data_IF_088833261295
#
_entry.id   IF_088833261295
#
_cell.length_a   1.000
_cell.length_b   1.000
_cell.length_c   1.000
_cell.angle_alpha   90.00
_cell.angle_beta   90.00
_cell.angle_gamma   90.00
#
_symmetry.space_group_name_H-M   'P 1'
#
loop_
_entity.id
_entity.type
_entity.pdbx_description
1 polymer ?
#
# COMPACT_ATOMS: atom_id res chain seq x y z
N UNK A 1 4.74 23.54 -24.66
CA UNK A 1 4.68 23.49 -23.35
C UNK A 1 6.31 23.50 -22.81
N UNK A 2 6.21 24.20 -21.67
CA UNK A 2 7.69 24.45 -21.47
C UNK A 2 8.45 23.47 -20.36
N UNK A 3 7.96 21.94 -20.33
CA UNK A 3 8.15 21.15 -19.70
C UNK A 3 8.37 21.37 -18.07
N UNK A 4 7.43 21.83 -17.59
CA UNK A 4 7.56 22.18 -15.95
C UNK A 4 6.03 21.48 -15.48
N UNK A 5 6.38 20.99 -14.35
CA UNK A 5 5.79 19.92 -13.42
C UNK A 5 5.65 20.56 -12.09
N UNK A 6 4.68 20.25 -11.12
CA UNK A 6 5.30 20.43 -10.03
C UNK A 6 4.50 19.40 -9.13
N UNK A 7 5.29 18.60 -7.94
CA UNK A 7 5.60 17.23 -7.55
C UNK A 7 4.72 17.32 -6.71
N UNK A 8 3.88 16.52 -5.88
CA UNK A 8 3.35 16.72 -4.51
C UNK A 8 2.51 15.04 -3.93
N UNK A 9 3.36 15.31 -2.55
CA UNK A 9 3.32 13.92 -2.18
C UNK A 9 4.60 13.47 -1.37
N UNK A 10 4.93 11.97 -1.26
CA UNK A 10 6.29 11.32 -0.79
C UNK A 10 7.53 12.00 -1.31
N UNK A 11 8.36 12.49 -0.29
CA UNK A 11 9.40 13.13 -0.77
C UNK A 11 10.73 12.55 -1.71
N UNK A 12 10.27 11.17 -0.95
CA UNK A 12 11.60 10.03 -1.24
C UNK A 12 10.91 10.38 -2.91
N UNK A 13 9.84 9.68 -3.11
CA UNK A 13 9.84 9.46 -4.40
C UNK A 13 9.65 10.50 -5.38
N UNK A 14 9.43 11.90 -4.60
CA UNK A 14 9.78 13.43 -5.72
C UNK A 14 10.95 13.66 -5.93
N UNK A 15 12.00 13.61 -4.61
CA UNK A 15 13.51 13.54 -5.21
C UNK A 15 13.88 12.47 -5.97
N UNK A 16 13.47 11.65 -6.51
CA UNK A 16 13.91 10.67 -7.61
C UNK A 16 13.07 10.68 -8.64
N UNK A 17 11.68 11.04 -8.47
CA UNK A 17 11.08 12.08 -9.80
C UNK A 17 11.49 12.78 -10.09
N UNK A 18 11.89 13.89 -9.42
CA UNK A 18 12.88 15.30 -9.87
C UNK A 18 14.62 15.23 -10.49
N UNK A 19 14.89 13.62 -10.15
CA UNK A 19 16.42 13.44 -10.91
C UNK A 19 15.92 12.78 -12.25
N UNK A 20 15.35 12.11 -12.13
CA UNK A 20 15.15 11.67 -13.66
C UNK A 20 13.84 12.32 -14.38
N UNK A 21 13.33 13.40 -14.38
CA UNK A 21 12.75 14.06 -14.96
C UNK A 21 13.47 15.12 -15.49
N UNK A 22 14.33 15.53 -14.90
CA UNK A 22 15.57 16.41 -15.23
C UNK A 22 16.60 16.06 -16.35
N UNK A 23 16.61 14.58 -15.76
CA UNK A 23 17.87 14.32 -17.50
C UNK A 23 17.08 14.33 -18.80
N UNK A 24 15.68 14.70 -18.92
CA UNK A 24 14.94 14.74 -20.21
C UNK A 24 14.34 15.33 -19.85
N UNK A 25 14.87 16.79 -19.22
CA UNK A 25 14.87 18.33 -19.76
C UNK A 25 13.45 18.82 -18.92
N UNK A 26 12.76 18.08 -18.17
CA UNK A 26 11.79 19.06 -17.22
C UNK A 26 12.05 19.35 -15.96
N UNK A 27 11.49 20.08 -16.02
CA UNK A 27 11.71 21.27 -14.82
C UNK A 27 11.01 21.19 -13.69
N UNK A 28 11.40 20.88 -12.47
CA UNK A 28 10.59 20.93 -11.46
C UNK A 28 10.09 22.42 -11.13
N UNK A 29 8.64 23.14 -10.53
CA UNK A 29 8.32 24.38 -10.20
C UNK A 29 7.37 24.01 -8.80
N UNK A 30 7.75 25.01 -7.77
CA UNK A 30 7.06 25.15 -6.80
C UNK A 30 5.97 25.38 -6.47
N UNK A 31 4.92 26.56 -7.81
CA UNK A 31 3.67 26.92 -8.33
C UNK A 31 3.38 26.32 -9.26
N UNK A 32 2.08 26.12 -8.36
CA UNK A 32 0.85 25.39 -9.22
C UNK A 32 0.32 26.51 -10.21
N UNK A 33 1.00 27.49 -10.31
CA UNK A 33 0.65 28.44 -11.81
C UNK A 33 1.16 28.49 -12.56
N UNK A 34 2.71 28.02 -12.19
CA UNK A 34 3.46 27.69 -13.34
C UNK A 34 4.24 26.33 -14.01
N UNK A 35 3.07 25.14 -13.27
CA UNK A 35 3.39 24.01 -13.77
C UNK A 35 2.22 23.97 -15.23
N UNK A 36 3.07 23.11 -15.98
CA UNK A 36 1.90 22.59 -17.26
C UNK A 36 1.17 21.12 -16.72
N UNK A 37 1.85 20.71 -15.90
CA UNK A 37 2.12 18.94 -15.36
C UNK A 37 1.90 19.02 -14.03
N UNK A 38 0.62 18.44 -13.02
CA UNK A 38 1.21 17.89 -11.76
C UNK A 38 0.88 16.54 -11.45
N UNK A 39 1.87 16.39 -10.98
CA UNK A 39 2.14 14.78 -10.49
C UNK A 39 2.42 14.43 -9.00
N UNK A 40 1.62 13.44 -8.89
CA UNK A 40 1.05 13.09 -7.32
C UNK A 40 1.57 11.66 -7.16
N UNK A 41 2.21 11.44 -5.75
CA UNK A 41 2.10 10.17 -5.28
C UNK A 41 1.87 10.44 -3.99
N UNK A 42 0.83 10.07 -3.60
CA UNK A 42 0.63 9.78 -2.21
C UNK A 42 1.06 7.98 -1.54
N UNK A 43 0.96 7.86 -0.22
CA UNK A 43 1.28 6.71 -0.32
C UNK A 43 -0.12 5.91 0.18
N UNK A 44 -1.02 6.37 0.61
CA UNK A 44 -2.72 6.07 0.98
C UNK A 44 -3.29 7.35 0.36
N UNK A 45 -5.14 6.28 -0.01
CA UNK A 45 -5.76 7.12 -1.12
C UNK A 45 -6.50 8.33 0.22
N UNK A 46 -6.69 8.12 1.18
CA UNK A 46 -6.87 9.41 2.06
C UNK A 46 -5.84 10.29 1.80
N UNK A 47 -4.83 10.81 1.95
CA UNK A 47 -3.79 11.60 1.30
C UNK A 47 -3.95 11.98 -0.31
N UNK A 48 -4.24 11.33 -0.82
CA UNK A 48 -4.84 11.51 -2.45
C UNK A 48 -6.04 12.71 -2.55
N UNK A 49 -7.17 11.81 -1.97
CA UNK A 49 -8.19 12.29 -2.01
C UNK A 49 -7.93 14.30 -1.27
N UNK A 50 -7.38 14.12 -0.20
CA UNK A 50 -6.96 15.22 0.17
C UNK A 50 -6.25 16.39 -0.23
N UNK A 51 -5.34 15.88 -1.09
CA UNK A 51 -4.46 16.36 -2.43
C UNK A 51 -5.46 17.23 -3.32
N UNK A 52 -6.70 16.29 -3.42
CA UNK A 52 -7.30 16.59 -4.91
C UNK A 52 -9.00 17.51 -4.39
N UNK A 53 -9.42 17.40 -3.03
CA UNK A 53 -10.75 17.82 -2.96
C UNK A 53 -10.89 18.81 -1.92
N UNK A 54 -9.67 18.78 -0.56
CA UNK A 54 -9.63 19.58 0.51
C UNK A 54 -9.60 21.26 -0.29
N UNK A 55 -9.76 21.95 1.09
CA UNK A 55 -9.84 23.54 0.55
C UNK A 55 -8.41 23.84 0.03
N UNK A 56 -8.60 24.47 -1.47
CA UNK A 56 -7.54 24.82 -2.06
C UNK A 56 -6.76 23.24 -2.55
N UNK A 57 -7.30 22.30 -2.61
CA UNK A 57 -7.22 21.18 -3.71
C UNK A 57 -7.14 21.60 -5.34
N UNK A 58 -6.14 20.15 -6.08
CA UNK A 58 -6.08 20.09 -6.77
C UNK A 58 -7.07 21.26 -7.94
N UNK A 59 -8.20 20.34 -7.96
CA UNK A 59 -9.82 20.53 -8.59
C UNK A 59 -9.65 21.68 -8.49
N UNK A 60 -9.64 22.39 -7.15
CA UNK A 60 -10.21 24.30 -7.26
C UNK A 60 -8.93 25.12 -7.72
N UNK A 61 -7.80 24.65 -7.77
CA UNK A 61 -6.55 25.74 -8.08
C UNK A 61 -5.75 25.52 -9.03
N UNK A 62 -5.69 24.63 -9.69
CA UNK A 62 -5.39 24.20 -10.46
C UNK A 62 -5.81 24.76 -12.09
N UNK A 63 -4.89 25.38 -13.10
CA UNK A 63 -5.24 26.12 -14.15
C UNK A 63 -6.03 24.97 -15.18
N UNK A 64 -6.99 25.99 -15.76
CA UNK A 64 -7.92 25.09 -16.95
C UNK A 64 -6.53 24.78 -18.25
N UNK A 65 -7.10 23.03 -18.19
CA UNK A 65 -6.21 22.53 -19.29
C UNK A 65 -4.43 22.07 -18.40
N UNK A 66 -4.52 21.90 -17.23
CA UNK A 66 -3.55 21.87 -16.39
C UNK A 66 -3.65 19.51 -16.80
N UNK A 67 -2.53 19.02 -17.15
CA UNK A 67 -2.49 17.85 -17.42
C UNK A 67 -1.96 17.27 -15.66
N UNK A 68 -2.99 16.66 -15.16
CA UNK A 68 -2.88 15.23 -14.02
C UNK A 68 -2.26 14.42 -13.91
N UNK A 69 -0.96 13.91 -13.63
CA UNK A 69 -0.96 12.85 -13.83
C UNK A 69 -0.60 12.53 -12.28
N UNK A 70 -1.52 10.78 -11.75
CA UNK A 70 -1.68 10.22 -10.43
C UNK A 70 -0.61 8.83 -10.68
N UNK A 71 0.58 9.18 -9.85
CA UNK A 71 1.52 7.98 -9.98
C UNK A 71 0.87 6.96 -8.40
N UNK A 72 -0.02 7.44 -7.73
CA UNK A 72 -0.10 6.79 -6.43
C UNK A 72 -1.38 5.59 -6.75
N UNK A 73 -0.87 4.97 -5.92
CA UNK A 73 -1.69 3.45 -5.60
C UNK A 73 -3.35 3.84 -4.68
N UNK A 74 -4.57 3.65 -5.90
CA UNK A 74 -5.99 3.76 -5.33
C UNK A 74 -6.37 2.52 -5.90
N UNK A 75 -7.86 2.78 -5.35
CA UNK A 75 -9.11 1.70 -6.18
C UNK A 75 -9.08 1.89 -8.06
N UNK A 76 -9.15 1.04 -8.08
CA UNK A 76 -10.26 1.69 -10.05
C UNK A 76 -11.64 2.10 -9.81
N UNK A 77 -12.41 2.77 -8.54
CA UNK A 77 -13.62 2.96 -8.38
C UNK A 77 -12.82 4.30 -8.12
N UNK A 78 -11.97 4.91 -7.35
CA UNK A 78 -11.53 6.07 -6.82
C UNK A 78 -11.03 6.64 -7.97
N UNK A 79 -10.26 6.08 -8.86
CA UNK A 79 -9.73 6.90 -9.82
C UNK A 79 -10.72 6.86 -11.21
N UNK A 80 -11.38 6.53 -11.12
CA UNK A 80 -12.94 7.13 -12.18
C UNK A 80 -13.44 8.25 -11.80
N UNK A 81 -13.90 8.39 -9.91
CA UNK A 81 -13.97 9.44 -9.57
C UNK A 81 -13.31 10.32 -9.52
N UNK A 82 -11.92 10.17 -9.20
CA UNK A 82 -11.52 11.58 -9.57
C UNK A 82 -10.70 12.21 -10.64
N UNK A 83 -10.96 11.20 -11.94
CA UNK A 83 -10.97 12.03 -13.37
C UNK A 83 -12.12 12.21 -13.25
N UNK A 84 -13.46 11.78 -12.78
CA UNK A 84 -15.04 12.77 -12.97
C UNK A 84 -14.75 13.70 -12.92
N UNK A 85 -14.32 13.98 -11.77
CA UNK A 85 -14.38 15.79 -10.72
C UNK A 85 -13.04 16.52 -11.43
N UNK A 86 -12.39 15.91 -12.20
CA UNK A 86 -11.20 16.71 -12.59
C UNK A 86 -11.52 17.44 -13.98
N UNK A 87 -12.03 16.09 -14.48
CA UNK A 87 -12.83 16.63 -16.28
C UNK A 87 -13.71 17.43 -15.93
N UNK A 88 -14.71 17.83 -14.79
CA UNK A 88 -15.47 18.71 -14.77
C UNK A 88 -14.67 20.01 -14.23
N UNK A 89 -13.25 20.30 -13.73
CA UNK A 89 -12.82 21.29 -13.52
C UNK A 89 -11.97 21.48 -14.44
N UNK A 90 -12.10 21.09 -16.38
CA UNK A 90 -11.39 21.72 -16.69
C UNK A 90 -9.81 20.95 -16.94
N UNK A 91 -9.61 19.61 -16.07
CA UNK A 91 -8.11 19.78 -15.93
C UNK A 91 -8.06 18.52 -16.96
N UNK A 92 -6.83 17.52 -17.11
CA UNK A 92 -6.78 16.62 -17.39
C UNK A 92 -6.14 15.59 -17.06
N UNK A 93 -7.21 14.67 -16.80
CA UNK A 93 -6.64 13.38 -15.74
C UNK A 93 -6.31 12.27 -16.42
N UNK A 94 -4.94 11.99 -15.76
CA UNK A 94 -4.07 10.62 -16.23
C UNK A 94 -3.96 10.02 -14.89
N UNK A 95 -4.56 8.25 -14.74
CA UNK A 95 -4.30 7.43 -14.40
C UNK A 95 -2.68 6.88 -14.12
N UNK A 96 -1.97 6.62 -13.74
CA UNK A 96 -0.83 6.27 -13.89
C UNK A 96 0.30 6.09 -12.79
N UNK A 97 -0.36 4.91 -12.24
CA UNK A 97 0.31 4.19 -10.97
C UNK A 97 1.61 3.67 -11.09
N UNK A 98 2.24 4.21 -9.98
CA UNK A 98 3.93 3.70 -10.49
C UNK A 98 3.76 2.14 -9.74
N UNK A 99 4.92 1.18 -10.01
CA UNK A 99 4.89 0.07 -9.64
C UNK A 99 6.63 -0.05 -9.56
N UNK A 100 7.29 -0.76 -8.34
CA UNK A 100 8.60 -1.03 -8.11
C UNK A 100 8.84 -2.45 -8.31
N UNK A 101 9.19 -3.05 -9.21
CA UNK A 101 10.14 -4.38 -10.00
C UNK A 101 10.46 -5.25 -8.82
N UNK A 102 11.72 -4.50 -8.42
CA UNK A 102 12.27 -5.39 -7.01
C UNK A 102 12.26 -4.45 -5.94
N UNK A 103 11.92 -4.62 -5.02
CA UNK A 103 11.85 -3.46 -3.83
C UNK A 103 12.94 -3.67 -3.09
N UNK A 104 13.75 -4.42 -3.09
CA UNK A 104 15.47 -4.57 -2.81
C UNK A 104 16.54 -4.03 -2.79
N UNK A 105 15.98 -3.00 -3.70
CA UNK A 105 16.59 -2.14 -3.85
C UNK A 105 16.90 -0.46 -2.81
N UNK A 106 18.17 0.03 -2.29
CA UNK A 106 17.88 0.85 -1.62
C UNK A 106 17.20 2.33 -1.96
N UNK A 107 18.00 2.38 -3.31
CA UNK A 107 16.60 3.80 -3.93
C UNK A 107 16.60 3.05 -5.42
N UNK A 108 14.91 2.26 -4.95
CA UNK A 108 14.33 1.67 -5.67
C UNK A 108 13.55 2.54 -6.88
N UNK A 109 13.13 3.96 -6.73
CA UNK A 109 12.68 4.91 -7.43
C UNK A 109 13.81 5.50 -8.24
N UNK A 110 15.13 5.59 -7.69
CA UNK A 110 16.19 5.91 -8.42
C UNK A 110 16.39 5.44 -9.98
N UNK A 111 15.74 4.39 -9.99
CA UNK A 111 16.71 3.21 -11.63
C UNK A 111 15.12 3.41 -12.11
N UNK A 112 15.20 4.09 -13.60
CA UNK A 112 14.20 3.55 -14.21
C UNK A 112 13.60 2.19 -14.73
N UNK A 113 14.85 1.50 -15.01
CA UNK A 113 14.72 -0.02 -15.08
C UNK A 113 13.86 -0.56 -14.23
N UNK A 114 13.71 -0.53 -13.02
CA UNK A 114 13.41 -0.81 -11.86
C UNK A 114 11.71 -0.52 -11.19
N UNK A 115 11.50 0.01 -12.70
CA UNK A 115 10.17 0.89 -12.17
C UNK A 115 8.86 1.00 -13.78
N UNK A 116 7.89 0.45 -13.35
CA UNK A 116 6.28 0.59 -14.85
C UNK A 116 5.48 1.24 -14.30
N UNK A 117 5.08 2.12 -14.92
CA UNK A 117 3.96 2.94 -15.01
C UNK A 117 2.77 2.07 -15.48
N UNK A 118 1.68 2.01 -15.20
CA UNK A 118 0.61 1.19 -15.86
C UNK A 118 -0.35 2.08 -16.01
N UNK A 119 -0.80 2.69 -17.13
CA UNK A 119 -1.65 4.34 -17.71
C UNK A 119 -2.81 3.62 -18.46
N UNK A 120 -3.88 4.68 -17.82
CA UNK A 120 -4.94 5.10 -17.90
C UNK A 120 -5.59 6.17 -18.44
N UNK A 121 -6.79 6.56 -19.44
CA UNK A 121 -7.11 7.84 -19.22
C UNK A 121 -7.57 7.66 -20.66
N UNK A 122 -8.03 9.56 -20.74
CA UNK A 122 -8.23 9.58 -22.59
C UNK A 122 -6.89 9.45 -23.36
N UNK A 123 -7.44 9.09 -24.93
CA UNK A 123 -6.17 8.81 -25.68
C UNK A 123 -5.39 10.12 -25.91
N UNK A 124 -5.97 11.19 -25.62
CA UNK A 124 -5.13 12.71 -26.05
C UNK A 124 -4.39 12.80 -24.43
N UNK A 125 -4.91 12.81 -23.79
CA UNK A 125 -4.02 13.11 -22.41
C UNK A 125 -3.16 12.16 -22.01
N UNK A 126 -2.89 10.54 -21.90
CA UNK A 126 -2.34 9.30 -22.18
C UNK A 126 -1.62 10.23 -23.51
N UNK A 127 -1.47 10.41 -24.41
CA UNK A 127 -0.31 10.81 -25.39
C UNK A 127 0.84 11.88 -24.77
N UNK A 128 -0.36 12.78 -24.23
CA UNK A 128 0.76 14.09 -23.65
C UNK A 128 1.07 13.51 -22.44
N UNK A 129 0.95 12.45 -21.61
CA UNK A 129 1.49 11.95 -20.38
C UNK A 129 3.10 11.22 -20.66
N UNK A 130 3.20 10.47 -21.66
CA UNK A 130 4.24 9.42 -22.20
C UNK A 130 5.30 10.17 -22.34
N UNK A 131 5.67 11.46 -22.75
CA UNK A 131 7.24 11.81 -22.11
C UNK A 131 7.88 11.91 -21.11
N UNK A 132 6.65 12.39 -20.15
CA UNK A 132 7.06 12.30 -18.47
C UNK A 132 7.04 11.34 -17.95
N UNK A 133 6.20 10.13 -18.33
CA UNK A 133 6.53 9.13 -17.70
C UNK A 133 7.51 8.13 -18.34
N UNK A 134 7.86 8.20 -19.57
CA UNK A 134 9.12 7.47 -20.02
C UNK A 134 10.49 7.91 -19.85
N UNK A 135 10.60 9.29 -19.29
CA UNK A 135 11.54 9.97 -18.34
C UNK A 135 11.71 9.05 -17.18
N UNK A 136 11.04 8.58 -16.72
CA UNK A 136 10.82 8.45 -15.00
C UNK A 136 10.82 6.59 -14.56
N UNK A 137 9.89 5.99 -15.66
CA UNK A 137 9.59 4.61 -15.14
C UNK A 137 10.67 3.88 -16.81
N UNK A 138 11.37 3.09 -16.72
CA UNK A 138 11.66 2.07 -17.85
C UNK A 138 11.02 1.24 -18.87
N UNK A 139 9.52 1.36 -18.34
CA UNK A 139 8.33 0.85 -19.38
C UNK A 139 6.86 1.37 -18.39
N UNK A 140 6.11 1.41 -19.35
CA UNK A 140 4.86 2.68 -19.77
C UNK A 140 3.80 1.64 -20.27
N UNK A 141 2.99 1.08 -19.77
CA UNK A 141 2.23 0.18 -19.96
C UNK A 141 0.64 0.83 -20.45
N UNK A 142 -0.22 0.77 -21.32
CA UNK A 142 -1.30 1.53 -21.47
C UNK A 142 -2.16 0.12 -21.22
N UNK A 143 -3.04 0.44 -20.33
CA UNK A 143 -3.84 -0.67 -20.00
C UNK A 143 -5.56 -0.03 -20.02
N UNK A 144 -5.78 1.14 -21.02
CA UNK A 144 -7.10 1.49 -22.09
C UNK A 144 -7.98 2.13 -20.78
N UNK A 145 -9.03 1.96 -20.25
CA UNK A 145 -10.47 2.80 -19.68
C UNK A 145 -9.66 2.89 -18.47
N UNK A 146 -10.05 4.45 -18.09
CA UNK A 146 -10.13 4.66 -16.72
C UNK A 146 -10.41 3.57 -15.29
N UNK A 147 -9.61 3.23 -14.37
CA UNK A 147 -9.50 2.01 -13.17
C UNK A 147 -8.61 0.88 -13.49
N UNK A 148 -8.60 0.85 -15.11
CA UNK A 148 -7.66 -0.44 -15.59
C UNK A 148 -6.00 -0.81 -15.16
N UNK A 149 -5.47 0.58 -15.01
CA UNK A 149 -3.95 1.23 -14.36
C UNK A 149 -4.27 0.54 -13.40
N UNK A 150 -5.30 0.85 -12.09
CA UNK A 150 -4.86 0.52 -10.85
C UNK A 150 -5.29 -0.68 -10.77
N UNK A 151 -6.40 -1.17 -11.43
CA UNK A 151 -6.50 -3.17 -11.36
C UNK A 151 -5.36 -3.81 -11.92
N UNK A 152 -4.52 -3.62 -12.58
CA UNK A 152 -3.14 -4.06 -13.45
C UNK A 152 -2.34 -3.57 -12.01
N UNK A 153 -1.99 -2.48 -11.55
CA UNK A 153 -1.03 -2.24 -10.17
C UNK A 153 -1.80 -3.21 -8.91
N UNK A 154 -3.14 -3.51 -8.64
CA UNK A 154 -3.56 -4.31 -7.52
C UNK A 154 -3.38 -5.61 -8.03
N UNK A 155 -3.62 -6.07 -8.98
CA UNK A 155 -3.10 -7.38 -9.18
C UNK A 155 -1.46 -7.82 -9.23
N UNK A 156 -0.75 -6.88 -10.02
CA UNK A 156 0.85 -7.34 -9.14
C UNK A 156 1.29 -7.25 -7.64
N UNK A 157 0.59 -6.04 -7.28
CA UNK A 157 0.98 -6.17 -5.63
C UNK A 157 0.50 -7.46 -4.81
N UNK A 158 -0.29 -8.03 -5.35
CA UNK A 158 -0.89 -9.04 -4.94
C UNK A 158 -0.11 -10.34 -5.08
N UNK A 159 0.57 -10.78 -5.86
CA UNK A 159 1.55 -11.33 -6.63
C UNK A 159 2.88 -11.05 -6.28
N UNK A 160 3.24 -9.81 -5.90
CA UNK A 160 4.57 -9.47 -5.03
C UNK A 160 4.41 -9.67 -3.63
N UNK A 161 3.64 -9.06 -3.38
CA UNK A 161 3.54 -9.52 -1.43
C UNK A 161 3.57 -10.93 -1.26
N UNK A 162 2.67 -11.88 -2.07
CA UNK A 162 2.90 -13.04 -1.66
C UNK A 162 4.14 -13.75 -2.04
N UNK A 163 4.84 -13.25 -2.98
CA UNK A 163 5.95 -13.63 -3.45
C UNK A 163 6.91 -13.74 -2.21
N UNK A 164 6.59 -12.57 -1.71
CA UNK A 164 7.57 -12.15 -0.65
C UNK A 164 7.41 -12.91 0.71
N UNK A 165 6.13 -12.49 1.41
CA UNK A 165 5.48 -13.55 2.27
C UNK A 165 6.55 -14.90 2.43
N UNK A 166 5.86 -16.05 1.19
CA UNK A 166 6.14 -17.10 0.87
C UNK A 166 7.49 -17.27 0.65
N UNK A 167 8.99 -16.14 0.49
CA UNK A 167 10.22 -16.56 0.48
C UNK A 167 10.69 -16.05 2.17
N UNK A 168 10.19 -15.07 2.67
CA UNK A 168 10.29 -15.29 4.14
C UNK A 168 10.35 -16.35 4.91
N UNK A 169 8.62 -16.97 4.75
CA UNK A 169 9.03 -17.83 5.70
C UNK A 169 9.21 -18.90 5.24
N UNK A 170 9.29 -19.32 3.95
CA UNK A 170 10.44 -20.68 3.30
C UNK A 170 12.11 -20.29 4.00
N UNK A 171 12.34 -19.76 4.36
CA UNK A 171 13.56 -19.41 4.85
C UNK A 171 13.80 -19.08 6.20
N UNK A 172 12.66 -18.85 6.97
CA UNK A 172 12.96 -18.89 8.76
C UNK A 172 12.73 -20.16 8.80
N UNK A 173 11.65 -20.91 7.76
CA UNK A 173 11.28 -22.73 8.37
C UNK A 173 12.30 -23.23 8.53
N UNK A 174 13.58 -22.95 6.77
CA UNK A 174 14.65 -23.84 7.05
C UNK A 174 15.66 -23.29 7.84
N UNK A 175 16.04 -22.27 7.90
CA UNK A 175 16.70 -21.77 9.34
C UNK A 175 16.26 -22.35 10.74
N UNK A 176 15.33 -22.51 11.01
CA UNK A 176 14.39 -22.98 12.47
C UNK A 176 15.44 -24.37 13.10
N UNK A 177 14.54 -25.27 11.36
CA UNK A 177 15.09 -27.23 11.52
C UNK A 177 15.98 -27.14 11.49
N UNK A 178 17.24 -26.06 10.71
CA UNK A 178 18.44 -26.61 10.57
C UNK A 178 18.61 -26.65 11.92
N UNK A 179 18.54 -25.31 12.57
CA UNK A 179 19.17 -25.24 13.80
C UNK A 179 18.33 -26.17 15.53
N UNK A 180 17.83 -26.78 14.77
CA UNK A 180 16.96 -27.93 15.95
C UNK A 180 17.42 -29.27 15.46
N UNK A 181 18.19 -29.41 14.02
CA UNK A 181 19.00 -30.48 13.66
C UNK A 181 20.55 -30.57 14.04
N UNK A 182 20.68 -29.57 14.61
CA UNK A 182 22.44 -28.85 14.65
C UNK A 182 22.85 -29.13 13.43
N UNK A 183 24.54 -27.99 13.63
CA UNK A 183 25.41 -27.82 12.12
C UNK A 183 25.69 -28.97 11.96
N UNK A 184 25.47 -29.22 10.57
CA UNK A 184 26.11 -30.01 9.36
C UNK A 184 25.52 -31.37 9.46
N UNK A 185 23.98 -31.33 9.57
CA UNK A 185 23.11 -32.61 9.46
C UNK A 185 22.30 -32.51 8.96
N UNK A 186 22.22 -31.07 8.02
CA UNK A 186 21.06 -31.31 6.82
C UNK A 186 22.01 -29.89 5.65
N UNK A 187 21.33 -30.44 4.26
CA UNK A 187 22.28 -29.41 3.61
C UNK A 187 22.00 -27.55 3.61
N UNK A 188 23.10 -27.21 2.95
CA UNK A 188 22.88 -25.27 3.65
C UNK A 188 22.50 -24.86 2.52
N UNK A 189 22.28 -25.15 0.89
CA UNK A 189 21.64 -24.83 0.09
C UNK A 189 19.91 -24.34 0.05
N UNK A 190 19.55 -24.95 0.98
CA UNK A 190 17.63 -24.64 1.08
C UNK A 190 17.68 -23.10 1.37
N UNK A 191 16.76 -22.67 0.81
CA UNK A 191 15.66 -22.70 0.21
C UNK A 191 15.77 -22.57 -1.18
N UNK A 192 15.16 -23.46 -2.15
CA UNK A 192 15.90 -23.12 -3.76
C UNK A 192 14.91 -22.61 -4.25
N UNK A 193 14.95 -20.76 -4.13
CA UNK A 193 13.68 -20.25 -4.53
C UNK A 193 13.43 -20.59 -5.98
N UNK A 194 11.92 -20.26 -6.46
CA UNK A 194 10.95 -20.16 -7.80
C UNK A 194 11.03 -19.68 -8.96
N UNK A 195 11.64 -18.29 -8.37
CA UNK A 195 11.50 -17.27 -9.23
C UNK A 195 12.31 -16.20 -9.20
N UNK A 196 12.90 -15.36 -10.30
CA UNK A 196 13.97 -14.48 -9.99
C UNK A 196 13.30 -13.36 -8.85
N UNK A 197 12.17 -13.09 -8.40
CA UNK A 197 12.13 -11.86 -7.49
C UNK A 197 12.12 -13.43 -5.84
N UNK A 198 11.79 -14.39 -5.86
CA UNK A 198 12.10 -14.98 -4.88
C UNK A 198 13.67 -14.87 -4.22
N UNK A 199 14.56 -15.13 -5.24
CA UNK A 199 15.91 -15.43 -5.26
C UNK A 199 16.44 -13.75 -5.00
N UNK A 200 15.93 -12.76 -5.46
CA UNK A 200 16.22 -11.31 -5.05
C UNK A 200 16.00 -11.02 -3.83
N UNK A 201 14.79 -11.61 -3.39
CA UNK A 201 14.18 -11.40 -2.02
C UNK A 201 15.28 -12.39 -0.52
N UNK A 202 15.39 -13.54 -1.04
CA UNK A 202 16.33 -14.63 0.06
C UNK A 202 17.85 -13.73 -0.14
N UNK A 203 18.06 -13.15 -1.30
CA UNK A 203 19.33 -12.31 -1.29
C UNK A 203 19.69 -11.59 -0.29
N UNK A 204 18.58 -10.31 -0.08
CA UNK A 204 17.93 -9.33 0.18
C UNK A 204 18.13 -10.08 1.37
N UNK A 205 17.97 -10.92 2.24
CA UNK A 205 17.35 -11.38 3.46
C UNK A 205 18.69 -11.93 4.10
N UNK A 206 19.87 -12.21 3.48
CA UNK A 206 20.90 -13.11 3.66
C UNK A 206 22.02 -11.85 3.41
N UNK A 207 21.80 -11.00 3.00
CA UNK A 207 22.31 -9.71 3.33
C UNK A 207 22.07 -8.50 4.35
N UNK A 208 20.81 -8.79 4.92
CA UNK A 208 20.32 -7.90 5.71
C UNK A 208 19.89 -6.31 5.10
N UNK A 209 18.93 -6.74 4.07
CA UNK A 209 19.16 -5.77 2.68
C UNK A 209 17.29 -4.53 3.63
N UNK A 210 17.73 -4.28 4.86
CA UNK A 210 16.17 -3.94 5.82
C UNK A 210 15.92 -2.35 5.26
N UNK A 211 16.33 -1.43 4.59
CA UNK A 211 16.38 -0.19 4.30
C UNK A 211 16.03 0.09 2.65
N UNK A 212 15.49 1.31 2.77
CA UNK A 212 15.32 1.73 1.12
C UNK A 212 14.19 2.74 0.90
N UNK A 213 14.31 3.21 -0.06
CA UNK A 213 13.14 4.44 -0.27
C UNK A 213 11.72 3.35 -0.98
N UNK A 214 12.02 2.21 -1.17
CA UNK A 214 10.77 1.88 -1.07
C UNK A 214 10.29 0.98 0.52
N UNK A 215 9.15 2.21 0.99
CA UNK A 215 8.77 1.15 2.31
C UNK A 215 8.23 0.27 2.65
N UNK A 216 7.96 -0.27 3.24
CA UNK A 216 7.09 -1.17 4.30
C UNK A 216 4.93 -0.51 4.16
N UNK A 217 4.95 0.75 4.52
CA UNK A 217 4.07 1.43 4.46
C UNK A 217 3.70 1.64 3.12
N UNK A 218 4.63 2.19 2.19
CA UNK A 218 3.64 2.07 1.04
C UNK A 218 3.62 0.80 0.59
N UNK A 219 4.16 -0.53 0.95
CA UNK A 219 3.62 -1.68 0.19
C UNK A 219 2.10 -2.13 0.76
N UNK A 220 2.42 -1.30 1.98
CA UNK A 220 0.81 -1.70 2.67
C UNK A 220 -0.43 -1.00 2.15
N UNK A 221 -0.06 0.33 1.90
CA UNK A 221 -0.79 1.73 1.10
C UNK A 221 -1.64 0.83 -0.10
N UNK A 222 -0.55 0.24 -0.78
CA UNK A 222 -0.57 -0.84 -2.06
C UNK A 222 -1.72 -1.80 -2.19
N UNK A 223 -1.15 -2.35 -1.07
CA UNK A 223 -1.85 -3.80 -0.40
C UNK A 223 -3.55 -3.80 0.10
N UNK A 224 -3.33 -2.32 0.63
CA UNK A 224 -4.75 -2.06 0.95
C UNK A 224 -5.70 -1.65 0.01
N UNK A 225 -5.17 -0.71 -1.09
CA UNK A 225 -6.10 -0.40 -1.80
C UNK A 225 -6.44 -1.64 -2.68
N UNK A 226 -5.60 -2.79 -3.20
CA UNK A 226 -5.90 -3.84 -3.94
C UNK A 226 -6.99 -4.78 -3.33
N UNK A 227 -7.10 -4.56 -2.05
CA UNK A 227 -8.47 -5.30 -1.23
C UNK A 227 -9.41 -4.77 -0.88
N UNK A 228 -9.21 -3.15 -0.86
CA UNK A 228 -10.40 -2.79 -1.02
C UNK A 228 -11.15 -2.87 -2.46
N UNK A 229 -10.36 -2.87 -3.43
CA UNK A 229 -10.94 -2.98 -4.78
C UNK A 229 -11.14 -4.70 -4.62
N UNK A 230 -10.51 -5.71 -4.10
CA UNK A 230 -11.44 -6.93 -3.93
C UNK A 230 -12.84 -7.12 -3.31
N UNK A 231 -13.14 -6.00 -2.62
CA UNK A 231 -14.38 -5.68 -1.51
C UNK A 231 -15.46 -5.51 -2.25
N UNK A 232 -15.22 -4.31 -3.11
CA UNK A 232 -15.72 -3.79 -4.04
C UNK A 232 -16.51 -4.44 -5.15
N UNK A 233 -15.70 -5.67 -4.92
CA UNK A 233 -16.05 -6.74 -6.32
C UNK A 233 -17.04 -7.81 -5.62
N UNK A 234 -17.04 -7.79 -4.76
CA UNK A 234 -17.65 -8.77 -3.31
C UNK A 234 -16.63 -10.03 -3.82
N UNK A 235 -15.13 -9.72 -3.53
CA UNK A 235 -14.25 -10.98 -3.84
C UNK A 235 -13.40 -11.06 -2.24
N UNK A 236 -13.54 -12.05 -2.00
CA UNK A 236 -12.39 -12.39 -1.16
C UNK A 236 -10.90 -13.03 -1.15
N UNK A 237 -9.89 -12.13 -0.69
CA UNK A 237 -8.44 -13.01 -0.69
C UNK A 237 -7.69 -13.18 0.17
N UNK A 238 -8.14 -14.06 1.08
CA UNK A 238 -7.60 -14.88 2.11
C UNK A 238 -6.11 -14.75 2.55
N UNK A 239 -5.37 -15.27 1.68
CA UNK A 239 -4.04 -15.21 1.44
C UNK A 239 -3.36 -14.21 1.19
N UNK A 240 -4.10 -12.83 0.40
CA UNK A 240 -3.61 -11.06 0.68
C UNK A 240 -4.11 -10.54 2.32
N UNK A 241 -4.96 -11.19 2.70
CA UNK A 241 -5.30 -10.63 4.11
C UNK A 241 -4.01 -11.38 5.18
N UNK A 242 -4.13 -12.42 4.90
CA UNK A 242 -3.12 -13.19 5.97
C UNK A 242 -1.72 -12.46 5.47
N UNK A 243 -1.14 -11.77 4.25
CA UNK A 243 -0.09 -11.28 4.56
C UNK A 243 -0.16 -9.83 5.13
N UNK A 244 -1.43 -9.36 4.94
CA UNK A 244 -1.45 -8.32 5.49
C UNK A 244 -1.54 -7.61 7.01
N UNK A 245 -2.00 -8.92 7.70
CA UNK A 245 -1.53 -8.99 8.71
C UNK A 245 -0.12 -9.19 9.37
N UNK A 246 0.42 -9.87 8.47
CA UNK A 246 1.96 -10.16 8.66
C UNK A 246 2.52 -8.22 8.75
N UNK A 247 2.24 -8.13 7.38
CA UNK A 247 2.82 -6.46 7.09
C UNK A 247 2.64 -5.37 8.58
N UNK A 248 1.14 -5.88 8.64
CA UNK A 248 1.01 -4.86 9.80
C UNK A 248 1.55 -5.03 11.24
N UNK A 249 1.76 -6.42 11.51
CA UNK A 249 2.67 -6.93 12.91
C UNK A 249 4.36 -5.92 12.72
N UNK A 250 4.93 -6.08 11.27
CA UNK A 250 6.22 -5.73 10.82
C UNK A 250 6.09 -4.10 11.79
N UNK A 251 5.00 -3.34 11.12
CA UNK A 251 4.95 -2.02 11.19
C UNK A 251 4.63 -1.54 12.57
N UNK A 252 3.54 -2.64 13.57
CA UNK A 252 3.70 -2.31 14.95
C UNK A 252 4.35 -2.06 15.55
N UNK A 253 5.48 -3.35 15.55
CA UNK A 253 6.78 -3.94 16.21
C UNK A 253 7.99 -2.31 15.94
N UNK A 254 7.70 -1.61 14.74
CA UNK A 254 8.18 -0.50 14.51
C UNK A 254 9.56 -0.20 12.82
N UNK A 255 8.54 -1.10 12.00
CA UNK A 255 9.02 -1.67 10.47
C UNK A 255 8.96 -0.92 9.63
N UNK A 256 7.41 0.49 10.28
CA UNK A 256 6.92 0.72 9.12
C UNK A 256 7.89 1.54 7.70
N UNK A 257 9.30 2.47 8.14
CA UNK A 257 10.30 2.81 7.26
C UNK A 257 10.81 2.25 6.87
N UNK A 258 11.19 0.81 7.04
CA UNK A 258 12.36 -0.26 6.45
C UNK A 258 11.46 -0.77 4.97
N UNK A 259 12.69 -1.29 4.63
CA UNK A 259 12.09 -1.98 3.48
C UNK A 259 10.87 -3.71 3.74
N UNK A 260 10.26 -3.88 2.50
CA UNK A 260 9.72 -4.29 2.75
C UNK A 260 10.04 -6.13 3.16
N UNK A 261 11.21 -6.15 2.74
CA UNK A 261 12.41 -7.54 2.92
C UNK A 261 12.57 -7.83 4.98
N UNK A 262 12.37 -6.45 5.54
CA UNK A 262 12.38 -6.78 7.09
C UNK A 262 11.55 -7.96 7.50
N UNK A 263 10.32 -8.23 6.87
CA UNK A 263 9.46 -9.10 7.21
C UNK A 263 10.70 -9.89 7.68
N UNK A 264 11.09 -10.63 6.85
CA UNK A 264 11.69 -11.76 8.01
C UNK A 264 12.06 -11.84 9.39
N UNK A 265 12.47 -10.67 9.62
CA UNK A 265 13.06 -10.16 11.23
C UNK A 265 11.28 -11.13 12.05
N UNK A 266 10.24 -10.65 11.74
CA UNK A 266 9.19 -11.17 12.31
C UNK A 266 9.48 -12.54 12.60
N UNK A 267 10.06 -13.42 12.20
CA UNK A 267 10.25 -15.24 11.92
C UNK A 267 11.95 -15.20 12.75
N UNK A 268 12.52 -13.94 13.20
CA UNK A 268 13.18 -14.14 13.78
C UNK A 268 13.51 -13.89 15.17
N UNK A 269 14.74 -14.07 15.80
CA UNK A 269 15.04 -14.01 17.44
C UNK A 269 14.62 -12.18 17.91
N UNK A 270 13.95 -12.07 18.88
CA UNK A 270 14.19 -10.79 19.53
C UNK A 270 14.59 -10.52 19.47
N UNK A 271 16.25 -10.66 20.05
CA UNK A 271 17.45 -9.69 19.87
C UNK A 271 17.90 -9.61 18.28
N UNK A 272 17.32 -10.18 17.05
CA UNK A 272 18.21 -9.64 16.12
C UNK A 272 16.95 -8.74 15.93
N UNK A 273 15.50 -8.41 15.92
CA UNK A 273 14.77 -7.44 15.58
C UNK A 273 15.54 -6.10 16.46
N UNK A 274 15.80 -6.45 18.00
CA UNK A 274 16.14 -4.86 18.77
C UNK A 274 16.88 -4.55 17.93
N UNK A 275 18.06 -5.24 17.43
CA UNK A 275 19.38 -4.95 16.65
C UNK A 275 19.49 -3.83 15.75
N UNK A 276 18.22 -4.34 14.76
CA UNK A 276 17.10 -3.38 13.94
C UNK A 276 16.61 -2.55 14.13
N UNK A 277 15.94 -2.11 15.41
CA UNK A 277 15.34 -1.07 16.43
C UNK A 277 14.16 -1.48 16.24
N UNK A 278 13.27 -2.55 16.29
CA UNK A 278 12.40 -3.16 16.18
C UNK A 278 12.47 -3.44 17.71
N UNK A 279 10.95 -3.35 18.36
CA UNK A 279 10.65 -3.46 19.55
C UNK A 279 9.26 -4.44 19.82
N UNK A 280 9.27 -5.70 20.25
CA UNK A 280 8.04 -6.80 20.01
C UNK A 280 7.31 -6.50 21.30
N UNK A 281 8.07 -5.78 22.32
CA UNK A 281 6.85 -4.90 23.69
C UNK A 281 5.63 -3.98 22.95
N UNK A 282 5.56 -3.43 21.59
CA UNK A 282 4.63 -2.75 20.88
C UNK A 282 2.98 -3.45 20.34
N UNK A 283 4.25 -4.71 20.03
CA UNK A 283 2.66 -5.77 19.57
C UNK A 283 1.98 -6.26 20.83
N UNK A 284 3.08 -6.70 22.02
CA UNK A 284 1.44 -7.09 22.98
C UNK A 284 1.38 -6.20 23.71
N UNK A 285 1.29 -4.80 23.95
CA UNK A 285 0.66 -4.11 24.46
C UNK A 285 -0.57 -4.13 23.30
N UNK A 286 -0.38 -3.85 21.81
CA UNK A 286 -1.07 -3.53 20.95
C UNK A 286 -2.46 -4.66 20.90
N UNK A 287 -2.42 -5.60 21.05
CA UNK A 287 -2.92 -7.06 20.90
C UNK A 287 -3.37 -7.22 22.29
N UNK A 288 -2.72 -7.15 23.01
CA UNK A 288 -3.07 -7.44 24.72
C UNK A 288 -4.16 -6.57 24.87
N UNK A 289 -4.34 -5.11 24.47
CA UNK A 289 -5.46 -3.62 24.64
C UNK A 289 -6.40 -4.66 23.93
N UNK A 290 -6.07 -5.47 22.95
CA UNK A 290 -7.60 -5.29 22.33
C UNK A 290 -8.61 -6.86 22.89
N UNK A 291 -7.24 -7.69 23.12
CA UNK A 291 -8.10 -8.46 23.97
C UNK A 291 -8.49 -8.57 25.26
N UNK A 292 -8.29 -7.60 25.81
CA UNK A 292 -8.64 -7.19 27.32
C UNK A 292 -10.37 -6.79 26.79
N UNK A 293 -10.23 -5.50 25.88
CA UNK A 293 -11.75 -5.06 25.32
C UNK A 293 -12.65 -5.92 24.77
N UNK A 294 -12.05 -6.93 24.26
CA UNK A 294 -13.23 -8.34 23.59
C UNK A 294 -13.49 -8.60 24.81
N UNK A 295 -12.69 -8.62 26.10
CA UNK A 295 -13.21 -9.71 26.89
C UNK A 295 -14.44 -8.88 28.12
N UNK A 296 -13.91 -7.56 27.90
CA UNK A 296 -14.92 -6.84 29.02
C UNK A 296 -16.24 -6.49 28.51
N UNK A 297 -16.42 -6.86 26.58
CA UNK A 297 -17.79 -6.98 26.26
C UNK A 297 -18.55 -7.96 26.29
N UNK A 298 -17.98 -8.95 26.64
CA UNK A 298 -18.69 -10.54 26.55
C UNK A 298 -18.76 -10.77 28.21
N UNK A 299 -18.91 -9.66 29.41
CA UNK A 299 -18.97 -9.64 31.09
C UNK A 299 -19.92 -8.89 31.41
N UNK A 300 -20.73 -8.23 30.39
CA UNK A 300 -21.66 -7.19 30.85
C UNK A 300 -23.39 -7.93 30.35
N UNK A 301 -23.35 -9.20 30.43
CA UNK A 301 -24.44 -10.02 30.12
C UNK A 301 -24.60 -10.35 31.72
N UNK A 302 -24.79 -9.87 32.98
CA UNK A 302 -25.46 -10.22 33.80
C UNK A 302 -26.88 -10.44 33.54
N UNK A 303 -27.51 -11.45 33.90
CA UNK A 303 -28.87 -12.10 34.10
C UNK A 303 -29.38 -12.03 35.15
N UNK A 304 -30.14 -11.02 35.16
CA UNK A 304 -31.51 -10.79 35.87
C UNK A 304 -32.54 -11.37 35.34
N UNK A 305 -33.01 -12.44 36.19
CA UNK A 305 -33.95 -12.94 35.78
C UNK A 305 -35.65 -12.84 36.66
N UNK A 306 -36.51 -11.60 35.52
CA UNK A 306 -36.92 -10.64 36.18
C UNK A 306 -37.81 -11.48 35.65
N UNK A 307 -39.35 -12.56 35.83
CA UNK A 307 -40.14 -13.31 35.78
C UNK A 307 -41.76 -11.95 34.84
N UNK A 308 -42.15 -12.09 34.04
CA UNK A 308 -42.98 -11.45 33.44
C UNK A 308 -43.62 -11.64 31.88
N UNK A 309 -44.40 -12.09 32.12
CA UNK A 309 -45.88 -12.75 31.22
C UNK A 309 -45.77 -11.39 30.07
N UNK A 310 -45.79 -11.49 28.93
CA UNK A 310 -46.81 -10.73 28.23
C UNK A 310 -46.40 -10.64 26.32
N UNK A 311 -47.14 -11.42 25.87
CA UNK A 311 -47.05 -11.75 24.60
C UNK A 311 -47.39 -9.83 24.18
N UNK A 312 -46.62 -9.65 22.80
CA UNK A 312 -46.85 -9.07 21.46
C UNK A 312 -45.87 -9.72 20.47
N UNK A 313 -46.75 -9.32 19.09
CA UNK A 313 -45.87 -9.32 17.81
C UNK A 313 -45.54 -8.09 17.20
N UNK A 314 -45.04 -8.08 16.16
CA UNK A 314 -44.55 -6.83 15.13
C UNK A 314 -43.35 -5.76 15.55
N UNK A 315 -42.00 -6.15 14.55
CA UNK A 315 -42.02 -4.95 13.63
C UNK A 315 -41.24 -5.84 13.04
N UNK A 316 -40.69 -5.51 11.90
CA UNK A 316 -39.50 -5.41 10.69
C UNK A 316 -38.50 -4.21 11.02
N UNK A 317 -37.52 -3.97 11.28
CA UNK A 317 -36.92 -2.66 11.45
C UNK A 317 -35.57 -2.54 10.86
N UNK A 318 -35.43 -1.99 9.82
CA UNK A 318 -34.20 -2.06 8.68
C UNK A 318 -32.89 -1.92 9.12
N UNK A 319 -32.04 -2.73 8.45
CA UNK A 319 -30.64 -2.13 8.71
C UNK A 319 -30.52 -1.19 7.91
N UNK A 320 -29.69 -0.49 8.20
CA UNK A 320 -29.12 1.40 8.18
C UNK A 320 -27.90 1.32 8.95
N UNK A 321 -26.83 1.32 8.12
CA UNK A 321 -25.31 1.76 9.01
C UNK A 321 -24.79 0.86 9.02
N UNK A 322 -23.96 0.51 8.46
CA UNK A 322 -22.16 -0.06 8.76
C UNK A 322 -21.59 1.27 8.28
N UNK A 323 -21.18 1.98 8.92
CA UNK A 323 -19.73 2.81 8.82
C UNK A 323 -18.56 2.17 9.71
N UNK A 324 -17.71 1.82 8.40
CA UNK A 324 -16.51 1.35 8.63
C UNK A 324 -15.59 2.36 8.94
N UNK A 325 -15.50 2.58 9.93
CA UNK A 325 -14.19 3.51 10.13
C UNK A 325 -12.46 2.59 10.05
N UNK A 326 -11.92 2.74 8.67
CA UNK A 326 -10.54 2.47 8.46
C UNK A 326 -9.91 4.42 8.96
N UNK A 327 -8.81 4.57 9.68
CA UNK A 327 -8.55 5.69 10.14
C UNK A 327 -7.31 5.54 11.21
N UNK A 328 -6.15 6.28 10.48
CA UNK A 328 -5.13 6.24 11.45
C UNK A 328 -5.65 8.05 12.42
N UNK A 329 -4.83 8.04 13.77
CA UNK A 329 -5.41 8.66 14.34
C UNK A 329 -3.71 9.52 14.04
N UNK A 330 -3.55 11.11 14.98
CA UNK A 330 -2.96 12.37 14.65
C UNK A 330 -1.22 11.80 15.24
N UNK A 331 -1.58 10.80 15.37
CA UNK A 331 -0.23 10.24 16.04
C UNK A 331 0.43 8.74 15.29
N UNK A 332 0.00 8.82 13.84
CA UNK A 332 0.70 7.59 13.15
C UNK A 332 -0.11 5.86 13.30
N UNK A 333 -1.21 6.18 15.00
CA UNK A 333 -1.51 4.39 14.82
C UNK A 333 -2.60 3.83 14.00
N UNK A 334 -2.38 2.79 13.39
CA UNK A 334 -3.78 2.28 12.64
C UNK A 334 -5.00 1.98 13.26
N UNK A 335 -5.81 2.11 13.32
CA UNK A 335 -7.07 1.59 13.95
C UNK A 335 -8.21 1.18 12.58
N UNK A 336 -7.58 -0.59 12.86
CA UNK A 336 -8.65 -1.89 11.94
C UNK A 336 -9.38 -2.03 12.84
N UNK A 337 -11.20 -1.79 12.22
CA UNK A 337 -11.93 -2.55 12.62
C UNK A 337 -12.24 -3.86 12.50
N UNK A 338 -12.18 -4.93 13.16
CA UNK A 338 -12.92 -5.76 12.69
C UNK A 338 -14.55 -6.54 12.83
N UNK A 339 -14.81 -6.84 11.70
CA UNK A 339 -16.11 -7.50 12.10
C UNK A 339 -16.17 -8.68 12.84
N UNK A 340 -16.58 -9.12 13.70
CA UNK A 340 -16.52 -10.60 13.93
C UNK A 340 -17.40 -11.47 13.45
N UNK A 341 -16.62 -12.99 12.71
CA UNK A 341 -17.40 -13.64 11.59
C UNK A 341 -17.75 -14.84 12.50
N UNK A 342 -18.75 -14.91 13.14
CA UNK A 342 -19.17 -16.05 13.69
C UNK A 342 -19.44 -17.40 11.95
N UNK A 343 -19.00 -18.33 12.09
CA UNK A 343 -19.65 -19.54 11.48
C UNK A 343 -20.84 -20.14 11.62
N UNK A 344 -22.18 -20.31 10.91
CA UNK A 344 -22.66 -21.32 11.13
C UNK A 344 -22.38 -22.53 10.20
#
# INVERSE_FOLDING_TARGET
MDNTYLFHGNAAVGGAVERLAANAGWQRVDSLADADVVVTYCTNQQALEDAYFDEGGFVQTARSGTLVIDLSPSTPGFARELSAVALVSELHPVEAPIAVLDPTWEDAFSRPDNLICFVAGEEDDVVAAKPFLQAIAGEVLEEGPLGSAQLARAARTVQQVGTLVATAESEALCHAVRRAAGAGNLAEDAPHPTSESAQAYLEAIVEKRFEGTYTLEMMMGELAAALTAADDADLILPQTEACMHLLELLAVIGGSDKAPIALSLVYGEEEACAEQGLDWTRAEHFYGEQADGAQSVLHDHDHDHGDGDGDDYDEYGSYDDYDGYTGYDNDGVYHGGYGSYSPN
#
